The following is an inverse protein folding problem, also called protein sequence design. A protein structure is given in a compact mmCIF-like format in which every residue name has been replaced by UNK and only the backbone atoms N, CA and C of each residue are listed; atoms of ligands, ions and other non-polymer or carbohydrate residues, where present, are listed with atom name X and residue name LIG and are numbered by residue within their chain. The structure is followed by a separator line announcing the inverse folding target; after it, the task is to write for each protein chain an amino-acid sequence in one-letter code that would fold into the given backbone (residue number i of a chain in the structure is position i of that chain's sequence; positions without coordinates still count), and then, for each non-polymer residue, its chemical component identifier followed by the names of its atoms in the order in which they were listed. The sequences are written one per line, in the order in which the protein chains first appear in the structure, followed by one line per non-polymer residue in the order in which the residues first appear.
data_IF_150531629048
#
_entry.id   IF_150531629048
#
_cell.length_a   1.000
_cell.length_b   1.000
_cell.length_c   1.000
_cell.angle_alpha   90.00
_cell.angle_beta   90.00
_cell.angle_gamma   90.00
#
_symmetry.space_group_name_H-M   'P 1'
#
loop_
_entity.id
_entity.type
_entity.pdbx_description
1 polymer ?
#
# COMPACT_ATOMS: atom_id res chain seq x y z
N UNK A 1 -4.43 -20.95 -2.48
CA UNK A 1 -4.96 -21.24 -1.34
C UNK A 1 -4.80 -22.32 -0.53
N UNK A 2 -4.64 -21.96 1.04
CA UNK A 2 -4.18 -23.17 1.62
C UNK A 2 -5.24 -24.03 2.20
N UNK A 3 -4.89 -25.39 2.34
CA UNK A 3 -5.84 -26.44 2.34
C UNK A 3 -6.11 -26.66 3.83
N UNK A 4 -5.22 -25.93 5.26
CA UNK A 4 -5.41 -26.41 6.65
C UNK A 4 -5.32 -24.53 6.66
N UNK A 5 -6.61 -24.12 7.25
CA UNK A 5 -6.65 -22.82 8.05
C UNK A 5 -5.89 -22.65 9.12
N UNK A 6 -5.53 -23.19 9.58
CA UNK A 6 -5.20 -23.42 10.96
C UNK A 6 -3.51 -23.35 10.76
N UNK A 7 -2.84 -23.58 10.26
CA UNK A 7 -1.48 -23.25 9.43
C UNK A 7 -0.88 -21.66 8.92
N UNK A 8 -2.00 -20.76 8.68
CA UNK A 8 -1.67 -19.26 8.27
C UNK A 8 -1.33 -18.57 9.30
N UNK A 9 -1.11 -19.08 10.29
CA UNK A 9 -0.59 -18.21 11.26
C UNK A 9 1.04 -18.46 11.15
N UNK A 10 1.43 -19.47 10.71
CA UNK A 10 2.51 -20.00 10.48
C UNK A 10 3.48 -19.45 9.51
N UNK A 11 2.89 -19.94 8.64
CA UNK A 11 2.74 -19.43 6.94
C UNK A 11 3.02 -17.86 6.89
N UNK A 12 2.30 -17.07 7.32
CA UNK A 12 2.49 -15.68 7.83
C UNK A 12 3.58 -15.18 8.46
N UNK A 13 3.74 -15.62 9.36
CA UNK A 13 5.59 -15.19 10.34
C UNK A 13 6.54 -15.81 9.45
N UNK A 14 6.53 -16.85 8.80
CA UNK A 14 7.75 -17.21 7.83
C UNK A 14 7.51 -16.22 6.59
N UNK A 15 6.53 -15.80 5.55
CA UNK A 15 6.42 -15.01 5.36
C UNK A 15 7.46 -13.86 5.41
N UNK A 16 6.30 -13.01 6.71
CA UNK A 16 6.87 -11.72 7.31
C UNK A 16 8.52 -11.73 7.73
N UNK A 17 8.86 -12.49 8.29
CA UNK A 17 10.23 -13.15 8.61
C UNK A 17 11.54 -12.96 7.39
N UNK A 18 11.24 -13.55 6.54
CA UNK A 18 11.64 -13.62 5.03
C UNK A 18 11.93 -12.79 4.41
N UNK A 19 10.32 -11.75 3.98
CA UNK A 19 10.49 -10.28 3.87
C UNK A 19 11.27 -9.47 4.38
N UNK A 20 11.32 -9.35 6.02
CA UNK A 20 11.96 -8.43 6.86
C UNK A 20 13.57 -8.89 6.64
N UNK A 21 14.15 -10.42 6.27
CA UNK A 21 15.47 -10.46 6.04
C UNK A 21 16.10 -9.81 4.69
N UNK A 22 14.96 -10.29 4.08
CA UNK A 22 15.43 -9.86 2.47
C UNK A 22 15.46 -7.84 2.20
N UNK A 23 14.43 -7.42 3.28
CA UNK A 23 14.77 -6.09 2.96
C UNK A 23 15.68 -5.66 3.88
N UNK A 24 16.04 -6.00 4.96
CA UNK A 24 17.18 -5.21 5.98
C UNK A 24 18.58 -5.18 5.14
N UNK A 25 19.01 -6.72 4.36
CA UNK A 25 19.75 -7.10 3.69
C UNK A 25 20.30 -6.31 2.54
N UNK A 26 19.05 -6.26 1.54
CA UNK A 26 18.90 -5.26 0.72
C UNK A 26 19.52 -3.52 0.84
N UNK A 27 19.00 -3.37 1.98
CA UNK A 27 18.83 -1.71 2.71
C UNK A 27 20.51 -1.57 3.12
N UNK A 28 20.94 -2.28 4.03
CA UNK A 28 22.27 -2.34 4.50
C UNK A 28 23.23 -2.60 3.40
N UNK A 29 23.03 -3.75 2.59
CA UNK A 29 23.90 -3.97 1.72
C UNK A 29 24.23 -2.21 0.87
N UNK A 30 23.09 -2.20 0.41
CA UNK A 30 22.72 -0.73 -0.64
C UNK A 30 23.58 0.73 0.17
N UNK A 31 23.21 0.66 1.40
CA UNK A 31 23.69 1.90 2.00
C UNK A 31 25.05 1.45 2.74
N UNK A 32 25.47 0.53 2.33
CA UNK A 32 27.07 -0.01 3.09
C UNK A 32 27.85 0.63 2.02
N UNK A 33 27.67 0.43 1.00
CA UNK A 33 28.05 1.11 -0.38
C UNK A 33 28.12 2.43 -0.93
N UNK A 34 26.98 3.05 -0.73
CA UNK A 34 26.70 4.59 -1.06
C UNK A 34 26.45 5.50 -0.07
N UNK A 35 26.52 5.24 0.73
CA UNK A 35 26.29 5.82 2.05
C UNK A 35 25.05 6.93 1.84
N UNK A 36 25.48 8.00 2.17
CA UNK A 36 23.84 8.89 1.87
C UNK A 36 24.10 9.20 0.35
N UNK A 37 25.17 8.77 -0.67
CA UNK A 37 24.37 9.45 -1.84
C UNK A 37 23.40 8.12 -2.39
N UNK A 38 22.77 7.38 -1.58
CA UNK A 38 21.66 6.08 -2.01
C UNK A 38 20.65 7.12 -2.58
N UNK A 39 19.97 6.98 -3.84
CA UNK A 39 18.37 7.52 -4.71
C UNK A 39 17.92 6.84 -3.65
N UNK A 40 16.48 7.04 -3.48
CA UNK A 40 15.23 7.15 -2.74
C UNK A 40 14.79 6.02 -3.46
N UNK A 41 14.78 5.74 -5.22
CA UNK A 41 14.75 4.19 -5.76
C UNK A 41 16.38 3.46 -6.27
N UNK A 42 16.28 2.49 -5.48
CA UNK A 42 17.81 1.90 -5.89
C UNK A 42 18.36 1.63 -7.32
N UNK A 43 17.66 1.18 -8.29
CA UNK A 43 18.06 1.51 -9.43
C UNK A 43 18.70 2.11 -10.09
N UNK A 44 17.75 3.82 -9.36
CA UNK A 44 18.72 4.64 -10.43
C UNK A 44 20.36 5.05 -9.94
N UNK A 45 20.00 4.23 -8.76
CA UNK A 45 21.60 4.25 -7.86
C UNK A 45 22.81 3.62 -8.73
N UNK A 46 22.37 2.71 -9.62
CA UNK A 46 23.07 2.03 -10.78
C UNK A 46 23.69 2.56 -11.78
N UNK A 47 25.25 2.38 -11.82
CA UNK A 47 25.95 2.85 -12.74
C UNK A 47 25.41 2.23 -14.28
N UNK A 48 25.55 2.98 -15.59
CA UNK A 48 24.62 3.14 -16.53
C UNK A 48 25.17 1.76 -17.31
N UNK A 49 24.79 0.46 -17.14
CA UNK A 49 25.59 -0.81 -17.44
C UNK A 49 24.54 -1.87 -18.24
N UNK A 50 24.90 -2.52 -18.95
CA UNK A 50 23.98 -3.87 -19.29
C UNK A 50 23.35 -4.56 -18.46
N UNK A 51 23.45 -4.67 -16.82
CA UNK A 51 22.89 -4.74 -15.85
C UNK A 51 21.96 -4.24 -15.17
N UNK A 52 22.28 -2.55 -15.34
CA UNK A 52 21.06 -1.75 -14.93
C UNK A 52 19.39 -1.96 -15.84
N UNK A 53 19.94 -2.12 -17.03
CA UNK A 53 18.79 -2.51 -18.41
C UNK A 53 17.89 -3.82 -17.97
N UNK A 54 19.17 -4.89 -18.16
CA UNK A 54 18.32 -6.18 -16.90
C UNK A 54 17.18 -5.82 -16.10
N UNK A 55 17.87 -5.35 -14.78
CA UNK A 55 17.46 -5.26 -13.86
C UNK A 55 15.77 -4.10 -14.15
N UNK A 56 15.97 -3.46 -14.98
CA UNK A 56 15.07 -2.37 -15.73
C UNK A 56 13.90 -3.10 -16.14
N UNK A 57 13.84 -3.96 -17.33
CA UNK A 57 13.10 -4.77 -17.95
C UNK A 57 12.41 -6.01 -16.92
N UNK A 58 13.11 -6.38 -16.00
CA UNK A 58 12.60 -7.35 -14.92
C UNK A 58 11.82 -6.58 -14.18
N UNK A 59 12.43 -5.22 -13.79
CA UNK A 59 10.84 -4.53 -12.80
C UNK A 59 9.89 -4.05 -13.50
N UNK A 60 9.94 -3.56 -14.82
CA UNK A 60 9.24 -3.00 -15.90
C UNK A 60 7.95 -4.14 -15.76
N UNK A 61 8.37 -6.14 -15.96
CA UNK A 61 7.58 -6.94 -16.39
C UNK A 61 7.07 -7.52 -15.12
N UNK A 62 7.67 -7.16 -14.20
CA UNK A 62 6.95 -7.37 -12.82
C UNK A 62 5.87 -6.51 -12.42
N UNK A 63 6.38 -5.34 -12.49
CA UNK A 63 4.99 -4.07 -12.08
C UNK A 63 3.85 -4.10 -13.12
N UNK A 64 4.10 -4.58 -14.28
CA UNK A 64 2.91 -4.55 -15.46
C UNK A 64 1.92 -5.51 -14.95
N UNK A 65 2.81 -7.08 -14.70
CA UNK A 65 1.66 -8.07 -14.69
C UNK A 65 1.51 -7.91 -12.93
N UNK A 66 2.37 -7.37 -12.14
CA UNK A 66 1.20 -7.47 -10.55
C UNK A 66 -0.04 -5.30 -10.89
N UNK A 67 0.12 -4.83 -11.55
CA UNK A 67 -0.58 -3.99 -11.81
C UNK A 67 -1.80 -4.41 -12.39
N UNK A 68 -1.93 -5.58 -13.24
CA UNK A 68 -2.78 -6.26 -13.93
C UNK A 68 -3.90 -6.95 -13.37
N UNK A 69 -2.73 -7.57 -12.41
CA UNK A 69 -3.59 -8.57 -11.12
C UNK A 69 -4.43 -7.51 -10.43
N UNK A 70 -3.74 -6.61 -9.81
CA UNK A 70 -4.13 -5.75 -8.43
C UNK A 70 -4.75 -4.89 -8.58
N UNK A 71 -5.81 -4.42 -10.15
CA UNK A 71 -6.95 -4.05 -11.00
C UNK A 71 -8.07 -4.63 -10.85
N UNK A 72 -7.92 -5.77 -10.98
CA UNK A 72 -9.14 -6.72 -11.26
C UNK A 72 -10.37 -6.45 -10.08
N UNK A 73 -10.05 -6.44 -8.87
CA UNK A 73 -10.95 -6.40 -7.99
C UNK A 73 -11.97 -4.77 -7.89
N UNK A 74 -10.39 -3.94 -8.12
CA UNK A 74 -11.15 -2.59 -7.95
C UNK A 74 -12.43 -2.30 -9.28
N UNK A 75 -11.94 -2.45 -10.69
CA UNK A 75 -12.78 -2.29 -11.88
C UNK A 75 -13.95 -3.32 -11.79
N UNK A 76 -13.84 -4.94 -11.17
CA UNK A 76 -14.97 -5.36 -10.73
C UNK A 76 -15.65 -4.43 -9.60
N UNK A 77 -15.37 -3.59 -9.05
CA UNK A 77 -16.29 -3.70 -7.64
C UNK A 77 -16.86 -2.00 -8.58
N UNK A 78 -16.28 -1.20 -8.95
CA UNK A 78 -16.87 -0.05 -10.27
C UNK A 78 -17.53 -0.78 -11.38
N UNK A 79 -17.83 -1.72 -12.04
CA UNK A 79 -18.66 -2.84 -12.78
C UNK A 79 -20.10 -2.97 -11.87
N UNK A 80 -19.79 -3.51 -11.07
CA UNK A 80 -21.27 -3.99 -10.37
C UNK A 80 -21.75 -2.65 -9.17
N UNK A 81 -20.76 -1.43 -9.70
CA UNK A 81 -21.34 -0.24 -8.97
C UNK A 81 -22.37 0.59 -9.51
N UNK A 82 -21.67 0.77 -10.42
CA UNK A 82 -22.50 1.52 -12.02
C UNK A 82 -23.23 0.68 -13.07
N UNK A 83 -22.87 -0.52 -13.33
CA UNK A 83 -23.30 -1.28 -14.64
C UNK A 83 -23.79 -2.50 -13.83
N UNK A 84 -24.56 -2.74 -12.59
CA UNK A 84 -24.94 -4.13 -12.23
C UNK A 84 -25.51 -5.00 -13.02
N UNK A 85 -26.33 -4.88 -14.22
CA UNK A 85 -26.92 -5.19 -14.94
C UNK A 85 -25.90 -6.20 -15.89
N UNK A 86 -24.82 -5.60 -16.17
CA UNK A 86 -24.08 -6.04 -17.00
C UNK A 86 -22.82 -6.86 -16.74
N UNK A 87 -22.74 -6.91 -15.48
CA UNK A 87 -21.66 -7.63 -14.66
C UNK A 87 -21.78 -9.13 -14.72
N UNK A 88 -20.69 -10.49 -15.08
CA UNK A 88 -20.30 -11.27 -15.06
C UNK A 88 -21.31 -12.00 -16.68
N UNK A 89 -21.83 -11.27 -17.45
CA UNK A 89 -22.36 -11.21 -18.76
C UNK A 89 -21.71 -11.32 -19.52
N UNK A 90 -21.51 -12.80 -20.52
CA UNK A 90 -20.70 -12.30 -21.56
C UNK A 90 -21.27 -11.99 -22.48
N UNK A 91 -21.86 -10.69 -22.62
CA UNK A 91 -22.17 -9.96 -24.04
C UNK A 91 -21.30 -8.82 -24.79
N UNK A 92 -21.37 -8.23 -25.35
CA UNK A 92 -20.63 -7.33 -26.07
C UNK A 92 -20.56 -5.92 -25.21
N UNK A 93 -21.97 -5.51 -24.99
CA UNK A 93 -21.83 -4.49 -24.04
C UNK A 93 -21.15 -4.57 -22.66
N UNK A 94 -21.14 -5.97 -22.17
CA UNK A 94 -20.53 -6.18 -20.77
C UNK A 94 -19.21 -6.14 -21.00
N UNK A 95 -18.30 -6.08 -22.33
CA UNK A 95 -16.95 -6.21 -22.70
C UNK A 95 -16.71 -4.34 -22.46
N UNK A 96 -17.69 -4.26 -23.75
CA UNK A 96 -17.39 -2.13 -23.63
C UNK A 96 -17.59 -1.69 -22.42
N UNK A 97 -18.46 -1.79 -21.43
CA UNK A 97 -18.80 -1.57 -20.53
C UNK A 97 -16.94 -1.50 -18.99
N UNK A 98 -16.66 -2.77 -19.49
CA UNK A 98 -15.18 -2.94 -18.58
C UNK A 98 -13.77 -2.32 -19.78
N UNK A 99 -13.97 -2.96 -20.55
CA UNK A 99 -13.07 -1.83 -21.33
C UNK A 99 -13.03 -0.09 -20.81
N UNK A 100 -14.01 0.46 -21.19
CA UNK A 100 -14.62 1.70 -20.46
C UNK A 100 -14.17 1.65 -19.29
N UNK A 101 -14.30 1.55 -18.16
CA UNK A 101 -13.73 1.57 -16.34
C UNK A 101 -12.41 1.32 -16.97
N UNK A 102 -11.67 0.13 -17.50
CA UNK A 102 -10.37 0.24 -17.20
C UNK A 102 -9.56 1.19 -17.81
N UNK A 103 -9.75 1.40 -19.56
CA UNK A 103 -9.52 2.96 -20.02
C UNK A 103 -9.87 4.49 -19.04
N UNK A 104 -10.44 4.20 -18.38
CA UNK A 104 -10.77 5.63 -17.76
C UNK A 104 -9.92 5.65 -16.70
N UNK A 105 -9.74 4.56 -15.87
CA UNK A 105 -8.66 4.09 -14.73
C UNK A 105 -7.52 4.39 -15.33
N UNK A 106 -7.04 4.13 -16.26
CA UNK A 106 -5.59 4.11 -17.10
C UNK A 106 -5.52 5.84 -17.31
N UNK A 107 -6.10 6.10 -17.74
CA UNK A 107 -6.17 7.73 -18.18
C UNK A 107 -5.90 8.74 -16.60
N UNK A 108 -6.90 8.28 -15.62
CA UNK A 108 -6.48 9.05 -14.21
C UNK A 108 -5.46 8.15 -13.51
N UNK A 109 -4.75 7.16 -13.85
CA UNK A 109 -3.75 6.87 -13.69
C UNK A 109 -2.74 7.74 -13.98
N UNK A 110 -2.69 7.90 -15.50
CA UNK A 110 -2.00 8.68 -16.03
C UNK A 110 -1.64 10.03 -15.65
N UNK A 111 -2.67 10.46 -15.31
CA UNK A 111 -2.67 11.82 -15.26
C UNK A 111 -2.42 12.27 -13.79
N UNK A 112 -2.51 11.42 -12.67
CA UNK A 112 -2.05 11.47 -11.64
C UNK A 112 -0.08 11.12 -11.67
N UNK A 113 0.29 10.56 -12.68
CA UNK A 113 1.51 9.84 -12.82
C UNK A 113 2.71 11.28 -13.47
N UNK A 114 1.48 11.96 -14.23
CA UNK A 114 2.33 12.79 -14.64
C UNK A 114 2.25 14.72 -13.72
N UNK A 115 0.64 14.83 -12.98
CA UNK A 115 0.95 15.25 -11.88
C UNK A 115 1.69 15.29 -10.68
N UNK A 116 1.81 13.90 -9.99
CA UNK A 116 2.99 13.89 -9.20
C UNK A 116 4.44 13.43 -9.57
N UNK A 117 5.39 13.76 -9.92
CA UNK A 117 6.78 13.38 -10.48
C UNK A 117 7.52 12.72 -9.69
N UNK A 118 7.35 13.18 -8.27
CA UNK A 118 8.12 12.22 -7.28
C UNK A 118 6.96 11.01 -6.71
N UNK A 119 7.57 10.02 -7.24
CA UNK A 119 6.97 8.76 -6.70
C UNK A 119 7.28 8.29 -5.08
N UNK A 120 8.59 8.67 -4.45
CA UNK A 120 8.86 8.45 -3.46
C UNK A 120 7.86 9.11 -2.32
N UNK A 121 7.47 10.42 -2.06
CA UNK A 121 6.90 11.19 -1.84
C UNK A 121 5.42 11.08 -1.79
N UNK A 122 4.66 10.29 -3.18
CA UNK A 122 3.71 9.75 -3.39
C UNK A 122 3.22 8.48 -2.58
N UNK A 123 4.43 7.61 -2.62
CA UNK A 123 4.47 6.44 -1.72
C UNK A 123 4.15 6.71 0.09
N UNK A 124 4.87 7.27 0.25
CA UNK A 124 5.29 7.71 1.13
C UNK A 124 3.80 8.27 2.16
N UNK A 125 3.13 8.96 1.47
CA UNK A 125 2.02 10.09 1.75
C UNK A 125 0.96 9.12 1.72
N UNK A 126 0.47 8.25 0.68
CA UNK A 126 -0.37 7.09 0.75
C UNK A 126 -0.08 5.73 1.88
N UNK A 127 0.91 5.80 1.86
CA UNK A 127 1.54 4.59 2.91
C UNK A 127 1.00 4.99 4.71
N UNK A 128 1.63 6.11 4.66
CA UNK A 128 1.05 6.74 6.09
C UNK A 128 -0.16 7.37 6.18
N UNK A 129 -1.07 7.76 5.02
CA UNK A 129 -2.29 7.89 5.43
C UNK A 129 -3.51 6.51 5.10
N UNK A 130 -3.07 5.56 4.48
CA UNK A 130 -3.77 4.81 3.93
C UNK A 130 -3.34 3.17 4.65
N UNK A 131 -2.07 2.93 4.71
CA UNK A 131 -1.26 1.91 5.35
C UNK A 131 -1.42 2.06 6.69
N UNK A 132 -1.65 3.25 7.64
CA UNK A 132 -1.46 2.84 8.69
C UNK A 132 -2.78 2.48 9.60
N UNK A 133 -4.18 3.28 8.76
CA UNK A 133 -4.85 2.72 9.29
C UNK A 133 -5.03 1.16 8.43
N UNK A 134 -4.97 0.48 7.69
CA UNK A 134 -4.96 -0.83 7.34
C UNK A 134 -4.49 -1.68 8.38
N UNK A 135 -3.04 -1.54 8.48
CA UNK A 135 -2.06 -2.22 9.39
C UNK A 135 -2.68 -2.07 11.11
N UNK A 136 -2.69 -0.89 11.88
CA UNK A 136 -3.23 -0.59 12.87
C UNK A 136 -4.22 -0.15 13.48
N UNK A 137 -5.23 0.66 12.28
CA UNK A 137 -6.47 0.93 12.19
C UNK A 137 -7.88 0.24 12.17
N UNK A 138 -7.95 -0.36 11.45
CA UNK A 138 -9.14 -1.60 10.88
C UNK A 138 -9.16 -2.89 11.52
N UNK A 139 -8.34 -3.50 11.87
CA UNK A 139 -7.64 -4.46 12.53
C UNK A 139 -7.90 -4.66 13.76
N UNK A 140 -8.00 -3.72 14.61
CA UNK A 140 -8.28 -3.38 16.15
C UNK A 140 -9.48 -3.25 16.22
N UNK A 141 -9.77 -2.10 15.14
CA UNK A 141 -11.24 -1.47 15.44
C UNK A 141 -12.20 -2.75 15.27
N UNK A 142 -12.08 -3.29 14.04
CA UNK A 142 -13.23 -5.05 13.40
C UNK A 142 -12.88 -5.79 14.58
N UNK A 143 -11.93 -5.93 15.54
CA UNK A 143 -11.66 -6.90 16.93
C UNK A 143 -12.62 -6.49 18.06
N UNK A 144 -12.27 -4.89 17.93
CA UNK A 144 -12.88 -4.95 19.47
C UNK A 144 -14.85 -4.52 18.92
N UNK A 145 -15.28 -4.17 17.71
CA UNK A 145 -16.62 -3.91 17.20
C UNK A 145 -16.88 -5.10 16.94
N UNK A 146 -16.59 -6.56 17.10
CA UNK A 146 -16.70 -7.61 16.61
C UNK A 146 -17.15 -8.41 18.54
N UNK A 147 -16.31 -8.27 18.69
CA UNK A 147 -16.23 -8.81 20.53
C UNK A 147 -17.29 -7.74 21.42
N UNK A 148 -17.55 -6.86 21.43
CA UNK A 148 -18.41 -5.37 21.68
C UNK A 148 -19.62 -5.98 21.64
N UNK A 149 -20.35 -6.46 20.28
CA UNK A 149 -21.19 -6.86 19.83
C UNK A 149 -21.76 -8.01 20.53
N UNK A 150 -20.98 -8.70 21.50
CA UNK A 150 -21.27 -9.71 22.72
C UNK A 150 -21.81 -9.48 24.31
N UNK A 151 -21.01 -8.48 24.02
CA UNK A 151 -21.23 -7.47 26.11
C UNK A 151 -21.86 -6.62 25.85
N UNK A 152 -23.04 -6.65 27.32
CA UNK A 152 -23.80 -6.05 27.95
C UNK A 152 -23.23 -4.24 27.66
N UNK A 153 -22.15 -3.83 28.69
CA UNK A 153 -21.09 -3.36 29.45
C UNK A 153 -19.29 -3.10 28.90
N UNK A 154 -19.41 -1.97 28.64
CA UNK A 154 -17.29 -1.84 29.02
C UNK A 154 -16.81 -2.60 29.87
N UNK A 155 -17.11 -2.85 31.23
CA UNK A 155 -16.35 -3.25 31.84
C UNK A 155 -16.26 -4.88 31.93
N UNK A 156 -17.65 -5.52 31.39
CA UNK A 156 -17.39 -7.12 31.29
C UNK A 156 -16.69 -7.53 29.39
N UNK A 157 -17.10 -6.26 28.82
CA UNK A 157 -15.66 -6.24 27.76
C UNK A 157 -14.27 -6.11 27.82
N UNK A 158 -14.13 -5.07 28.61
CA UNK A 158 -12.48 -5.20 29.10
C UNK A 158 -12.00 -6.36 29.99
N UNK A 159 -12.95 -7.09 30.81
CA UNK A 159 -12.87 -8.29 31.52
C UNK A 159 -12.75 -9.74 30.64
N UNK A 160 -13.59 -9.55 29.56
CA UNK A 160 -13.52 -10.63 28.70
C UNK A 160 -11.78 -10.57 27.50
N UNK A 161 -11.89 -9.88 26.99
CA UNK A 161 -10.88 -9.10 26.03
C UNK A 161 -9.46 -9.88 27.16
N UNK A 162 -9.74 -9.58 28.63
CA UNK A 162 -7.98 -9.45 28.96
C UNK A 162 -7.04 -8.19 29.01
N UNK A 163 -6.07 -8.24 29.91
CA UNK A 163 -5.25 -6.59 29.88
C UNK A 163 -4.62 -7.68 28.83
N UNK A 164 -4.28 -8.13 28.21
CA UNK A 164 -2.87 -8.24 26.95
C UNK A 164 -3.52 -7.88 25.58
N UNK A 165 -4.82 -7.69 25.07
CA UNK A 165 -5.38 -7.52 24.29
C UNK A 165 -6.33 -6.16 24.07
N UNK A 166 -6.28 -6.10 25.65
CA UNK A 166 -6.84 -4.65 25.78
C UNK A 166 -5.41 -3.33 25.49
N UNK A 167 -4.39 -3.60 26.40
CA UNK A 167 -3.08 -2.95 25.96
C UNK A 167 -2.85 -2.95 24.49
N UNK A 168 -3.15 -4.09 23.69
CA UNK A 168 -3.18 -3.98 22.39
C UNK A 168 -3.77 -2.97 21.72
N UNK A 169 -4.79 -3.62 21.57
CA UNK A 169 -5.55 -2.96 20.74
C UNK A 169 -5.51 -1.04 20.98
N UNK A 170 -5.77 -0.74 22.43
CA UNK A 170 -5.69 0.63 23.15
C UNK A 170 -4.16 0.84 22.45
N UNK A 171 -3.08 0.75 22.55
CA UNK A 171 -1.70 0.73 21.97
C UNK A 171 -2.14 1.34 20.16
N UNK A 172 -2.76 -0.17 19.46
CA UNK A 172 -2.53 0.00 17.73
C UNK A 172 -3.88 1.65 17.73
N UNK A 173 -4.90 1.41 18.52
CA UNK A 173 -5.83 2.18 17.62
C UNK A 173 -5.41 3.93 18.29
N UNK A 174 -4.68 4.08 20.02
CA UNK A 174 -4.84 5.35 19.82
C UNK A 174 -3.53 5.88 20.50
N UNK A 175 -2.22 5.17 20.14
CA UNK A 175 -1.03 5.61 19.50
C UNK A 175 -0.65 5.20 18.23
N UNK A 176 -0.10 4.05 17.77
CA UNK A 176 0.66 4.06 16.62
C UNK A 176 -0.55 4.03 15.36
N UNK A 177 -2.21 4.61 15.47
CA UNK A 177 -2.67 4.87 14.42
C UNK A 177 -2.59 6.21 14.13
N UNK A 178 -3.07 6.88 15.27
CA UNK A 178 -2.69 8.44 15.01
C UNK A 178 -1.23 8.81 14.49
N UNK A 179 0.01 8.70 15.27
CA UNK A 179 0.81 8.85 15.38
C UNK A 179 1.74 8.42 14.03
N UNK A 180 1.50 7.48 13.88
CA UNK A 180 1.58 7.35 12.22
C UNK A 180 1.27 7.32 11.02
N UNK A 181 0.25 7.80 11.30
CA UNK A 181 -0.93 8.51 10.40
C UNK A 181 -0.32 10.19 10.43
N UNK A 182 -0.43 10.86 10.92
CA UNK A 182 -0.19 12.19 11.22
C UNK A 182 1.19 12.49 11.04
N UNK A 183 2.09 12.13 11.84
CA UNK A 183 3.31 12.33 11.85
C UNK A 183 4.04 11.67 10.44
N UNK A 184 3.69 10.48 9.85
CA UNK A 184 4.04 9.99 8.62
C UNK A 184 3.43 11.09 7.63
N UNK A 185 2.51 11.85 7.62
CA UNK A 185 1.31 12.44 6.54
C UNK A 185 2.08 13.93 6.53
N UNK A 186 2.64 14.30 7.47
CA UNK A 186 3.38 15.65 8.17
C UNK A 186 4.56 15.45 7.39
N UNK A 187 5.78 14.38 7.68
CA UNK A 187 7.26 14.34 7.03
C UNK A 187 7.11 14.03 5.84
N UNK A 188 5.68 13.36 4.86
CA UNK A 188 5.52 13.28 3.12
C UNK A 188 4.78 14.58 2.90
N UNK A 189 4.28 15.51 3.64
CA UNK A 189 3.98 16.49 2.94
C UNK A 189 5.22 17.78 3.24
N UNK A 190 5.94 17.60 4.19
CA UNK A 190 6.98 18.22 4.05
C UNK A 190 8.36 18.40 2.78
N UNK A 191 8.29 16.61 2.68
CA UNK A 191 9.62 16.60 1.53
C UNK A 191 9.01 16.77 0.36
N UNK A 192 7.37 16.62 -0.04
CA UNK A 192 6.71 16.50 -1.35
C UNK A 192 7.15 18.60 -1.44
N UNK A 193 6.84 19.71 -0.35
CA UNK A 193 7.00 21.03 -0.53
C UNK A 193 8.30 20.90 -0.45
N UNK A 194 9.14 20.48 0.02
CA UNK A 194 11.08 20.81 -0.27
C UNK A 194 11.15 20.24 -2.10
N UNK A 195 10.68 18.89 -2.40
CA UNK A 195 10.72 18.44 -3.69
C UNK A 195 10.32 19.64 -4.68
N UNK A 196 8.85 20.52 -4.45
CA UNK A 196 8.45 21.26 -5.22
C UNK A 196 9.21 22.45 -5.06
N UNK A 197 9.76 22.81 -4.61
CA UNK A 197 10.44 24.04 -4.21
C UNK A 197 12.04 23.63 -5.12
N UNK A 198 12.78 22.36 -5.23
CA UNK A 198 13.89 21.98 -5.77
C UNK A 198 13.27 22.32 -7.26
N UNK A 199 12.60 21.70 -7.70
CA UNK A 199 12.42 21.32 -8.93
C UNK A 199 11.49 22.58 -9.95
N UNK A 200 11.24 23.63 -9.16
CA UNK A 200 10.53 24.48 -10.12
C UNK A 200 9.24 24.77 -10.33
N UNK A 201 8.76 25.60 -10.86
CA UNK A 201 7.42 25.24 -11.64
C UNK A 201 6.59 24.12 -12.54
N UNK A 202 5.98 23.60 -12.54
CA UNK A 202 6.14 22.83 -13.24
C UNK A 202 5.91 22.54 -14.75
N UNK A 203 5.20 24.15 -15.35
CA UNK A 203 5.40 24.51 -16.29
C UNK A 203 5.68 26.22 -16.41
N UNK A 204 6.90 26.06 -15.56
CA UNK A 204 7.81 27.72 -15.77
C UNK A 204 8.94 27.32 -17.24
N UNK A 205 8.72 27.93 -18.59
CA UNK A 205 9.64 28.28 -18.98
C UNK A 205 10.38 29.34 -18.72
#
# INVERSE_FOLDING_TARGET
EMRDRCTFPKAAAVAYVMMALVYSVTSLTAYSLQGNALASFLPDSMEDSGLKRFVGACLIFHVMIAYVITQQPFIRFLHVTFFPSSVDRRTLRSRLHWTMLYSAYLVFAYLIANAIPFFAAAQELLGSLLGAPIVFGWPAFFFVAARRSRSSSWREFLAQLGPVHTALCALSLLVCFPLFTVLGACGAVEDLIDEIKASGPPFGS
#
